data_IF_996908653854
#
_entry.id   IF_996908653854
#
_cell.length_a   1.000
_cell.length_b   1.000
_cell.length_c   1.000
_cell.angle_alpha   90.00
_cell.angle_beta   90.00
_cell.angle_gamma   90.00
#
_symmetry.space_group_name_H-M   'P 1'
#
loop_
_entity.id
_entity.type
_entity.pdbx_description
1 polymer ?
#
# COMPACT_ATOMS: atom_id res chain seq x y z
N UNK A 1 -31.44 -0.06 -16.84
CA UNK A 1 -30.68 0.33 -16.31
C UNK A 1 -29.30 -0.25 -15.56
N UNK A 2 -27.95 0.06 -16.63
CA UNK A 2 -26.89 -0.87 -15.65
C UNK A 2 -27.31 -0.53 -14.06
N UNK A 3 -26.34 -1.84 -13.56
CA UNK A 3 -26.39 -1.81 -11.53
C UNK A 3 -24.98 -0.19 -11.56
N UNK A 4 -25.28 0.24 -10.46
CA UNK A 4 -24.33 0.99 -9.85
C UNK A 4 -22.90 0.46 -10.03
N UNK A 5 -22.55 0.96 -10.32
CA UNK A 5 -20.47 0.95 -11.13
C UNK A 5 -19.79 0.96 -9.46
N UNK A 6 -19.21 0.44 -9.01
CA UNK A 6 -18.60 0.36 -8.02
C UNK A 6 -17.14 0.48 -8.10
N UNK A 7 -16.64 1.79 -7.01
CA UNK A 7 -15.04 1.51 -7.27
C UNK A 7 -14.40 0.54 -7.12
N UNK A 8 -14.47 0.15 -5.85
CA UNK A 8 -14.80 -1.45 -5.07
C UNK A 8 -15.40 -1.76 -4.63
N UNK A 9 -15.84 -2.98 -5.42
CA UNK A 9 -16.92 -3.90 -4.70
C UNK A 9 -16.60 -4.65 -3.43
N UNK A 10 -16.57 -4.40 -2.81
CA UNK A 10 -16.77 -5.31 -1.52
C UNK A 10 -18.09 -6.40 -1.28
N UNK A 11 -19.28 -5.70 -1.57
CA UNK A 11 -20.33 -6.64 -1.46
C UNK A 11 -20.15 -8.27 -2.35
N UNK A 12 -19.50 -7.92 -3.50
CA UNK A 12 -19.29 -8.78 -4.66
C UNK A 12 -18.50 -9.79 -3.34
N UNK A 13 -17.05 -9.75 -3.05
CA UNK A 13 -16.20 -9.66 -2.50
C UNK A 13 -17.15 -11.03 -1.17
N UNK A 14 -17.95 -10.01 -0.73
CA UNK A 14 -19.01 -10.89 0.65
C UNK A 14 -20.05 -11.98 0.37
N UNK A 15 -20.27 -11.63 -0.89
CA UNK A 15 -21.32 -12.69 -1.60
C UNK A 15 -20.03 -14.26 -2.09
N UNK A 16 -19.21 -13.71 -2.62
CA UNK A 16 -18.32 -14.90 -2.83
C UNK A 16 -17.64 -15.78 -1.98
N UNK A 17 -17.73 -15.18 -0.51
CA UNK A 17 -17.32 -15.96 0.88
C UNK A 17 -18.74 -16.53 1.34
N UNK A 18 -20.13 -16.72 0.59
CA UNK A 18 -21.13 -17.11 1.23
C UNK A 18 -21.40 -17.58 2.75
N UNK A 19 -21.02 -16.84 3.59
CA UNK A 19 -21.55 -16.97 4.57
C UNK A 19 -20.28 -17.54 5.86
N UNK A 20 -19.14 -17.28 4.85
CA UNK A 20 -17.94 -17.93 5.80
C UNK A 20 -17.45 -17.40 6.69
N UNK A 21 -17.37 -15.46 5.84
CA UNK A 21 -17.01 -15.08 6.77
C UNK A 21 -18.03 -14.43 8.15
N UNK A 22 -19.39 -14.46 7.63
CA UNK A 22 -20.06 -14.10 9.05
C UNK A 22 -20.21 -15.71 10.17
N UNK A 23 -19.82 -16.89 9.75
CA UNK A 23 -19.76 -17.66 10.40
C UNK A 23 -18.49 -17.39 11.34
N UNK A 24 -16.97 -17.19 10.66
CA UNK A 24 -15.56 -17.19 11.31
C UNK A 24 -16.17 -15.62 12.01
N UNK A 25 -16.75 -14.65 11.94
CA UNK A 25 -17.39 -13.44 12.98
C UNK A 25 -18.08 -13.93 14.10
N UNK A 26 -18.83 -14.50 13.60
CA UNK A 26 -19.69 -15.39 14.94
C UNK A 26 -19.18 -16.41 16.12
N UNK A 27 -18.11 -16.70 15.45
CA UNK A 27 -17.44 -17.58 16.39
C UNK A 27 -16.14 -17.37 16.88
N UNK A 28 -15.60 -16.05 16.61
CA UNK A 28 -14.56 -15.02 17.44
C UNK A 28 -15.66 -13.96 18.62
N UNK A 29 -16.69 -13.99 18.28
CA UNK A 29 -17.46 -13.26 19.23
C UNK A 29 -18.12 -14.19 20.33
N UNK A 30 -18.52 -15.34 19.86
CA UNK A 30 -18.82 -16.11 21.15
C UNK A 30 -17.72 -16.91 21.71
N UNK A 31 -16.98 -17.21 21.40
CA UNK A 31 -15.28 -17.44 22.18
C UNK A 31 -15.39 -16.43 23.37
N UNK A 32 -15.63 -15.13 23.22
CA UNK A 32 -15.00 -13.90 24.57
C UNK A 32 -13.82 -13.78 24.73
N UNK A 33 -12.91 -14.51 23.39
CA UNK A 33 -11.53 -13.58 23.17
C UNK A 33 -11.30 -12.50 22.24
N UNK A 34 -11.98 -11.62 22.27
CA UNK A 34 -11.39 -10.55 21.49
C UNK A 34 -10.45 -9.82 21.03
N UNK A 35 -9.02 -10.11 22.31
CA UNK A 35 -7.94 -9.56 22.04
C UNK A 35 -6.66 -10.45 21.99
N UNK A 36 -5.98 -10.73 20.90
CA UNK A 36 -5.18 -11.72 20.59
C UNK A 36 -5.51 -12.89 20.57
N UNK A 37 -6.58 -13.61 20.58
CA UNK A 37 -7.65 -14.58 20.29
C UNK A 37 -6.83 -15.88 19.22
N UNK A 38 -7.34 -17.42 19.59
CA UNK A 38 -6.44 -17.96 18.53
C UNK A 38 -6.32 -17.55 17.04
N UNK A 39 -7.76 -17.08 16.79
CA UNK A 39 -7.48 -16.38 15.20
C UNK A 39 -6.49 -15.51 14.60
N UNK A 40 -5.58 -14.69 15.79
CA UNK A 40 -4.37 -13.77 15.64
C UNK A 40 -3.47 -14.68 14.95
N UNK A 41 -2.93 -15.60 15.64
CA UNK A 41 -2.36 -16.75 15.91
C UNK A 41 -2.03 -17.13 14.43
N UNK A 42 -3.58 -18.11 14.39
CA UNK A 42 -3.27 -18.92 12.96
C UNK A 42 -3.15 -18.15 12.06
N UNK A 43 -3.55 -16.09 11.87
CA UNK A 43 -3.95 -15.61 10.55
C UNK A 43 -2.60 -15.00 10.19
N UNK A 44 -1.48 -15.15 11.66
CA UNK A 44 0.13 -14.76 11.58
C UNK A 44 0.81 -15.70 11.13
N UNK A 45 0.40 -17.05 11.06
CA UNK A 45 1.00 -18.68 10.60
C UNK A 45 0.47 -18.42 9.32
N UNK A 46 -0.88 -18.44 9.06
CA UNK A 46 -1.10 -18.29 7.39
C UNK A 46 -0.68 -17.36 6.64
N UNK A 47 -0.40 -16.14 7.24
CA UNK A 47 0.00 -15.20 6.12
C UNK A 47 1.55 -15.14 6.02
N UNK A 48 1.97 -15.78 6.76
CA UNK A 48 3.62 -16.07 7.38
C UNK A 48 3.77 -17.17 5.89
N UNK A 49 3.01 -18.26 6.07
CA UNK A 49 3.27 -19.40 4.84
C UNK A 49 3.08 -18.44 3.72
N UNK A 50 1.81 -17.55 3.45
CA UNK A 50 1.63 -17.04 2.24
C UNK A 50 2.61 -16.01 1.47
N UNK A 51 3.68 -15.51 2.46
CA UNK A 51 4.45 -14.71 2.19
C UNK A 51 5.97 -15.22 2.13
N UNK A 52 6.07 -16.51 2.48
CA UNK A 52 6.91 -17.28 2.49
C UNK A 52 8.16 -16.39 3.72
N UNK A 53 7.74 -15.92 4.96
CA UNK A 53 8.50 -15.60 5.45
C UNK A 53 8.68 -16.08 6.95
N UNK A 54 9.67 -15.85 8.07
CA UNK A 54 9.44 -16.55 9.47
C UNK A 54 8.32 -15.63 10.43
N UNK A 55 8.26 -14.29 10.29
CA UNK A 55 7.29 -13.94 11.38
C UNK A 55 6.42 -13.03 10.97
N UNK A 56 5.23 -13.31 10.75
CA UNK A 56 3.73 -11.89 10.96
C UNK A 56 3.69 -11.74 11.94
N UNK A 57 3.65 -10.44 12.15
CA UNK A 57 2.70 -9.89 13.26
C UNK A 57 2.02 -9.10 13.25
N UNK A 58 0.84 -9.48 13.36
CA UNK A 58 -0.60 -8.22 13.37
C UNK A 58 -0.93 -6.85 14.58
N UNK A 59 -0.81 -6.02 13.80
CA UNK A 59 -0.93 -4.62 14.37
C UNK A 59 -2.67 -4.09 14.07
N UNK A 60 -3.00 -3.13 15.02
CA UNK A 60 -4.13 -2.39 14.71
C UNK A 60 -4.35 -1.86 13.26
N UNK A 61 -3.29 -1.53 12.61
CA UNK A 61 -3.71 -0.54 11.30
C UNK A 61 -2.12 -0.80 10.78
N UNK A 62 -2.03 -0.57 9.23
CA UNK A 62 -0.69 -0.40 8.77
C UNK A 62 0.20 0.87 9.02
N UNK A 63 -0.29 2.18 9.14
CA UNK A 63 0.25 3.02 9.59
C UNK A 63 1.09 2.71 11.07
N UNK A 64 0.34 2.21 12.30
CA UNK A 64 1.11 1.72 13.17
C UNK A 64 1.88 0.34 13.23
N UNK A 65 1.99 -0.17 11.78
CA UNK A 65 2.79 -1.34 11.61
C UNK A 65 4.35 -0.54 11.10
N UNK A 66 4.50 1.00 10.01
CA UNK A 66 5.13 1.64 9.83
C UNK A 66 5.83 2.10 11.38
N UNK A 67 4.92 2.56 12.32
CA UNK A 67 5.90 3.14 13.25
C UNK A 67 6.46 2.24 14.09
N UNK A 68 5.30 1.27 14.39
CA UNK A 68 6.23 -0.32 15.22
C UNK A 68 7.90 -0.68 14.91
N UNK A 69 8.13 -0.72 13.48
CA UNK A 69 8.89 -0.72 12.57
C UNK A 69 10.25 0.30 13.02
N UNK A 70 9.55 1.40 12.87
CA UNK A 70 10.56 2.75 13.54
C UNK A 70 11.05 2.63 15.12
N UNK A 71 10.48 2.39 15.92
CA UNK A 71 10.76 1.82 17.05
C UNK A 71 11.51 0.79 17.64
N UNK A 72 11.13 -0.35 16.52
CA UNK A 72 12.31 -1.49 16.87
C UNK A 72 13.49 -1.07 16.45
N UNK A 73 13.56 -0.14 14.89
CA UNK A 73 15.07 0.62 15.05
C UNK A 73 15.44 1.48 15.62
N UNK A 74 14.94 1.94 17.09
CA UNK A 74 15.53 2.60 17.93
C UNK A 74 15.37 4.35 17.14
N UNK A 75 14.28 4.11 16.28
CA UNK A 75 13.81 6.00 15.36
C UNK A 75 13.69 7.08 16.80
N UNK A 76 14.65 8.04 16.95
CA UNK A 76 14.13 9.16 17.57
C UNK A 76 14.23 10.53 16.89
N UNK A 77 14.14 11.60 17.82
CA UNK A 77 14.43 13.08 17.64
C UNK A 77 16.03 13.78 16.86
N UNK A 78 16.38 13.78 15.48
CA UNK A 78 17.74 13.70 15.20
C UNK A 78 17.98 12.97 14.08
N UNK A 79 17.01 11.76 14.24
CA UNK A 79 17.36 10.48 12.74
C UNK A 79 16.47 11.17 11.70
N UNK A 80 17.19 10.72 10.08
CA UNK A 80 16.34 10.89 9.53
C UNK A 80 16.21 9.93 8.75
N UNK A 81 14.28 9.61 8.05
CA UNK A 81 13.92 9.00 7.47
C UNK A 81 13.38 9.02 5.69
N UNK A 82 14.30 8.30 4.79
CA UNK A 82 14.29 8.39 3.57
C UNK A 82 12.86 7.84 2.82
N UNK A 83 12.01 8.75 2.04
CA UNK A 83 10.78 7.85 1.72
C UNK A 83 10.23 8.74 0.48
N UNK A 84 9.20 8.09 0.01
CA UNK A 84 8.73 8.97 -1.43
C UNK A 84 8.02 9.96 -0.88
N UNK A 85 7.78 11.25 -1.88
CA UNK A 85 6.83 12.12 -1.72
C UNK A 85 5.62 11.92 -2.13
N UNK A 86 5.45 10.79 -3.35
CA UNK A 86 4.22 10.69 -3.74
C UNK A 86 3.19 9.55 -3.14
N UNK A 87 2.79 9.52 -2.50
CA UNK A 87 2.43 8.50 -0.95
C UNK A 87 1.46 8.77 -0.58
N UNK A 88 0.78 7.57 0.88
CA UNK A 88 -0.23 7.95 1.22
C UNK A 88 0.50 8.68 2.91
N UNK A 89 -0.08 9.75 3.63
CA UNK A 89 0.41 10.00 4.63
C UNK A 89 1.05 9.33 5.55
N UNK A 90 0.00 8.17 5.93
CA UNK A 90 0.93 7.41 6.74
C UNK A 90 2.75 7.49 6.74
N UNK A 91 3.13 7.16 5.71
CA UNK A 91 4.60 6.66 5.33
C UNK A 91 5.53 7.62 6.15
N UNK A 92 4.52 9.13 5.93
CA UNK A 92 6.14 10.31 6.29
C UNK A 92 5.55 10.51 7.94
N UNK A 93 4.04 10.33 7.99
CA UNK A 93 3.23 10.51 9.55
C UNK A 93 3.71 10.06 10.67
N UNK A 94 4.38 8.50 10.24
CA UNK A 94 5.04 7.56 11.17
C UNK A 94 6.58 7.86 11.91
N UNK A 95 7.15 8.31 11.09
CA UNK A 95 8.25 9.26 10.46
C UNK A 95 8.41 10.67 11.64
N UNK A 96 7.26 11.25 11.79
CA UNK A 96 6.96 12.46 12.13
C UNK A 96 6.94 12.52 13.61
N UNK A 97 5.58 11.08 14.25
CA UNK A 97 5.32 10.93 15.39
C UNK A 97 6.12 10.80 16.24
N UNK A 98 7.63 10.27 15.67
CA UNK A 98 9.01 9.58 16.58
C UNK A 98 9.31 11.10 16.69
N UNK A 99 9.23 12.11 16.32
CA UNK A 99 10.08 13.93 16.26
C UNK A 99 11.34 13.30 14.80
N UNK A 100 11.14 12.11 14.35
CA UNK A 100 12.30 11.85 12.96
C UNK A 100 11.94 12.60 11.90
N UNK A 101 12.84 13.10 11.10
CA UNK A 101 12.53 13.63 9.75
C UNK A 101 12.68 12.77 8.60
N UNK A 102 11.36 13.00 8.02
CA UNK A 102 11.29 12.38 6.56
C UNK A 102 11.95 12.84 5.98
N UNK A 103 12.64 12.33 4.50
CA UNK A 103 13.62 12.94 3.77
C UNK A 103 12.73 12.35 2.17
N UNK A 104 12.44 13.61 1.72
CA UNK A 104 11.45 13.29 0.65
C UNK A 104 12.10 13.15 -0.64
N UNK A 105 11.72 11.93 -1.27
CA UNK A 105 12.38 11.78 -2.42
C UNK A 105 11.58 11.49 -3.61
N UNK A 106 12.12 11.84 -5.15
CA UNK A 106 11.56 11.89 -6.11
C UNK A 106 10.55 10.23 -6.19
N UNK A 107 9.97 10.26 -7.44
CA UNK A 107 9.60 9.06 -7.86
C UNK A 107 10.44 8.79 -9.22
N UNK A 108 9.84 7.59 -9.39
CA UNK A 108 10.20 6.97 -11.50
C UNK A 108 8.86 7.12 -11.88
N UNK A 109 8.94 8.42 -12.90
CA UNK A 109 7.94 8.30 -13.89
C UNK A 109 6.72 7.48 -14.39
N UNK A 110 7.36 5.96 -14.11
CA UNK A 110 6.53 5.02 -15.11
C UNK A 110 6.21 3.82 -13.84
N UNK A 111 7.04 3.72 -13.04
CA UNK A 111 6.52 3.01 -11.72
C UNK A 111 5.40 4.08 -10.55
N UNK A 112 5.96 5.23 -10.49
CA UNK A 112 5.04 5.77 -9.33
C UNK A 112 6.10 5.79 -8.51
N UNK A 113 7.18 4.26 -7.65
CA UNK A 113 8.02 3.90 -7.01
C UNK A 113 8.57 4.52 -6.44
N UNK A 114 9.64 4.74 -5.42
CA UNK A 114 10.50 5.42 -4.94
C UNK A 114 12.00 5.53 -6.50
N UNK A 115 12.54 6.52 -6.78
CA UNK A 115 13.85 6.07 -7.70
C UNK A 115 14.72 5.99 -7.20
N UNK A 116 15.25 4.90 -6.71
CA UNK A 116 16.88 4.82 -6.74
C UNK A 116 17.54 5.73 -6.97
N UNK A 117 18.03 6.54 -7.76
CA UNK A 117 18.74 7.73 -8.24
C UNK A 117 18.53 8.21 -7.62
N UNK A 118 17.94 8.71 -6.41
CA UNK A 118 17.31 10.05 -5.37
C UNK A 118 18.36 9.61 -4.18
N UNK A 119 18.07 8.13 -3.98
CA UNK A 119 18.25 7.94 -2.26
C UNK A 119 20.16 8.41 -2.45
N UNK A 120 21.24 8.16 -3.15
CA UNK A 120 22.56 8.99 -2.53
C UNK A 120 21.93 10.71 -2.33
N UNK A 121 21.20 11.45 -3.34
CA UNK A 121 21.01 12.65 -3.00
C UNK A 121 20.32 13.18 -1.36
N UNK A 122 19.38 12.33 -1.04
CA UNK A 122 18.96 12.13 0.16
C UNK A 122 19.25 12.23 0.98
N UNK A 123 20.49 11.23 0.95
CA UNK A 123 21.83 10.93 2.19
C UNK A 123 22.35 12.63 2.27
N UNK A 124 22.91 12.87 1.48
CA UNK A 124 23.88 14.05 1.75
C UNK A 124 22.66 15.17 2.13
N UNK A 125 21.37 15.08 1.32
CA UNK A 125 20.52 16.00 2.20
C UNK A 125 20.79 15.78 3.69
N UNK A 126 20.31 14.77 3.82
CA UNK A 126 20.12 14.41 5.29
C UNK A 126 21.10 14.69 6.09
N UNK A 127 22.42 14.71 5.27
CA UNK A 127 24.08 14.59 6.33
C UNK A 127 24.17 16.15 6.32
N UNK A 128 23.93 16.77 5.56
CA UNK A 128 24.09 18.46 5.24
C UNK A 128 23.49 18.89 6.26
N UNK A 129 21.54 18.53 6.75
CA UNK A 129 20.93 19.18 7.48
C UNK A 129 21.45 18.61 8.63
N UNK A 130 22.61 18.20 9.22
CA UNK A 130 23.14 17.86 10.51
C UNK A 130 22.02 16.27 11.34
N UNK A 131 21.37 15.72 10.51
CA UNK A 131 20.39 14.74 10.23
C UNK A 131 21.54 13.14 10.64
N UNK A 132 20.95 12.25 11.05
CA UNK A 132 21.40 10.87 10.95
C UNK A 132 20.27 9.92 10.42
N UNK A 133 20.36 9.40 9.08
CA UNK A 133 19.78 8.94 8.08
C UNK A 133 19.80 7.23 8.91
N UNK A 134 18.66 6.60 8.99
CA UNK A 134 18.92 5.29 9.97
C UNK A 134 17.51 4.49 8.82
N UNK A 135 16.62 4.72 7.99
CA UNK A 135 16.04 4.17 7.32
C UNK A 135 16.02 4.61 5.89
N UNK A 136 15.63 3.68 4.97
CA UNK A 136 14.24 4.36 3.72
C UNK A 136 13.18 3.70 3.66
N UNK A 137 11.89 4.07 3.84
CA UNK A 137 11.24 2.98 3.37
C UNK A 137 10.44 3.24 1.68
N UNK A 138 10.27 2.38 1.37
CA UNK A 138 9.46 2.10 -0.34
C UNK A 138 8.60 1.64 -0.34
N UNK A 139 7.83 2.29 -1.31
CA UNK A 139 6.18 2.01 -1.05
C UNK A 139 6.14 1.14 -2.49
N UNK A 140 5.22 0.19 -2.03
CA UNK A 140 4.73 -0.49 -3.67
C UNK A 140 3.74 0.02 -3.65
N UNK A 141 3.78 1.76 -4.72
CA UNK A 141 2.45 1.97 -5.08
C UNK A 141 1.94 1.56 -5.48
N UNK A 142 0.41 1.65 -5.59
CA UNK A 142 -0.71 0.75 -6.68
C UNK A 142 -0.75 -0.68 -6.80
N UNK A 143 0.25 -1.19 -6.41
CA UNK A 143 0.12 -2.67 -6.00
C UNK A 143 1.71 -3.07 -6.75
N UNK A 144 2.30 -1.95 -7.24
CA UNK A 144 3.82 -3.27 -8.05
C UNK A 144 4.43 -2.93 -6.48
N UNK A 145 5.18 -3.57 -6.99
CA UNK A 145 6.70 -3.53 -5.84
C UNK A 145 7.68 -2.68 -6.31
N UNK A 146 8.40 -1.53 -5.39
CA UNK A 146 9.37 -0.89 -5.86
C UNK A 146 10.81 -1.47 -6.61
N UNK A 147 11.72 -0.83 -7.02
CA UNK A 147 12.83 -1.58 -7.81
C UNK A 147 14.05 -1.93 -6.33
N UNK A 148 13.46 -2.88 -5.93
CA UNK A 148 13.88 -3.33 -5.00
C UNK A 148 15.72 -3.94 -4.99
N UNK A 149 15.99 -4.10 -6.07
CA UNK A 149 17.37 -4.20 -6.15
C UNK A 149 18.51 -3.79 -5.81
N UNK A 150 17.71 -2.72 -6.77
CA UNK A 150 18.68 -0.83 -6.05
C UNK A 150 18.71 -0.65 -4.69
N UNK A 151 17.05 -0.50 -4.18
CA UNK A 151 17.23 -0.35 -2.88
C UNK A 151 17.61 -0.65 -1.88
N UNK A 152 17.59 -2.15 -1.58
CA UNK A 152 18.31 -3.05 -1.19
C UNK A 152 19.67 -3.33 -1.09
N UNK A 153 20.46 -2.98 -2.45
CA UNK A 153 21.69 -2.66 -2.79
C UNK A 153 22.31 -1.40 -1.46
N UNK A 154 21.72 -0.27 -1.89
CA UNK A 154 21.85 1.25 -1.79
C UNK A 154 21.94 1.13 0.31
N UNK A 155 20.81 0.46 0.33
CA UNK A 155 20.15 0.22 2.10
C UNK A 155 21.84 -0.68 2.52
N UNK A 156 21.68 -1.32 1.89
CA UNK A 156 22.65 -2.62 2.43
C UNK A 156 24.84 -1.99 2.48
N UNK A 157 24.78 -0.89 1.45
CA UNK A 157 26.27 -0.33 1.50
C UNK A 157 26.14 1.34 2.35
N UNK A 158 25.30 1.43 2.92
CA UNK A 158 25.07 2.65 3.45
C UNK A 158 24.62 2.47 5.10
N UNK A 159 24.67 1.19 5.23
CA UNK A 159 23.89 0.65 6.49
C UNK A 159 22.62 1.14 7.26
N UNK A 160 21.32 1.38 5.81
CA UNK A 160 20.18 1.71 6.49
C UNK A 160 19.39 0.29 6.69
N UNK A 161 18.52 0.22 7.27
CA UNK A 161 16.70 -0.65 7.44
C UNK A 161 16.35 -0.15 5.76
N UNK A 162 15.46 -0.98 5.45
CA UNK A 162 14.40 -1.21 4.78
C UNK A 162 13.44 -1.50 5.08
N UNK A 163 12.43 -1.23 4.72
CA UNK A 163 11.45 -0.53 5.66
C UNK A 163 9.89 -0.95 4.41
N UNK A 164 9.46 -1.89 3.93
CA UNK A 164 8.80 -2.30 2.70
C UNK A 164 7.31 -1.53 3.23
N UNK A 165 6.40 -0.64 2.54
CA UNK A 165 5.27 -0.41 2.64
C UNK A 165 4.29 -1.04 1.83
N UNK A 166 4.26 -2.28 1.84
CA UNK A 166 2.91 -3.02 0.96
C UNK A 166 1.58 -2.93 1.11
N UNK A 167 0.94 -2.08 1.66
CA UNK A 167 -0.28 -1.39 2.01
C UNK A 167 -1.11 -1.48 0.96
N UNK A 168 -0.92 -0.98 -0.23
CA UNK A 168 -0.92 -1.72 -1.60
C UNK A 168 -0.31 -2.41 -2.12
N UNK A 169 0.49 -2.98 -1.95
CA UNK A 169 1.32 -4.10 -2.86
C UNK A 169 1.25 -5.94 -2.53
N UNK A 170 0.43 -6.03 -1.30
CA UNK A 170 0.79 -6.60 -0.30
C UNK A 170 0.11 -8.08 -1.17
N UNK A 171 0.88 -9.42 -1.15
CA UNK A 171 0.50 -10.62 -2.44
C UNK A 171 1.45 -10.10 -3.61
N UNK A 172 2.07 -8.73 -4.05
CA UNK A 172 2.32 -8.95 -5.34
C UNK A 172 3.79 -9.65 -5.17
N UNK A 173 4.36 -9.75 -6.55
CA UNK A 173 5.93 -9.97 -6.40
C UNK A 173 6.77 -9.69 -7.38
N UNK A 174 8.25 -9.71 -6.78
CA UNK A 174 9.43 -9.15 -7.23
C UNK A 174 10.10 -9.99 -7.56
N UNK A 175 10.47 -10.70 -9.28
CA UNK A 175 11.27 -11.28 -9.62
C UNK A 175 11.49 -12.16 -8.55
N UNK A 176 10.17 -13.01 -8.55
CA UNK A 176 9.71 -14.31 -7.98
C UNK A 176 9.66 -14.12 -6.33
N UNK A 177 10.30 -13.10 -5.42
CA UNK A 177 9.96 -12.94 -4.66
C UNK A 177 8.79 -12.43 -4.20
N UNK A 178 7.78 -12.52 -3.06
CA UNK A 178 6.67 -12.08 -2.79
C UNK A 178 6.81 -10.88 -1.98
N UNK A 179 6.22 -10.10 -1.50
CA UNK A 179 5.85 -8.75 -0.71
C UNK A 179 6.49 -9.84 0.73
N UNK A 180 6.78 -9.55 1.77
CA UNK A 180 7.09 -10.29 3.09
C UNK A 180 8.33 -10.77 3.01
N UNK A 181 9.02 -10.83 2.08
CA UNK A 181 10.20 -11.74 1.51
C UNK A 181 11.14 -10.22 1.27
N UNK A 182 11.27 -9.05 1.33
CA UNK A 182 11.66 -8.28 0.76
C UNK A 182 12.02 -6.98 2.26
N UNK A 183 13.53 -6.55 2.41
CA UNK A 183 14.00 -5.74 2.96
C UNK A 183 14.27 -6.44 4.45
N UNK A 184 14.11 -5.48 5.38
CA UNK A 184 14.40 -6.20 7.23
C UNK A 184 12.83 -6.28 7.68
N UNK A 185 11.52 -5.26 7.35
CA UNK A 185 10.31 -5.26 7.55
C UNK A 185 9.34 -4.97 6.68
N UNK A 186 8.53 -5.74 5.87
CA UNK A 186 7.41 -5.41 5.17
C UNK A 186 6.07 -4.68 6.24
N UNK A 187 5.41 -3.73 5.72
CA UNK A 187 4.48 -3.84 6.57
C UNK A 187 3.28 -3.81 5.05
N UNK A 188 1.78 -4.06 6.23
CA UNK A 188 0.58 -4.34 5.51
C UNK A 188 -0.47 -3.52 6.14
N UNK A 189 -1.30 -3.25 5.33
CA UNK A 189 -2.57 -2.44 6.01
C UNK A 189 -3.79 -3.55 5.29
N UNK A 190 -4.82 -3.63 6.22
CA UNK A 190 -5.83 -4.25 5.79
C UNK A 190 -7.00 -3.71 5.71
N UNK A 191 -7.06 -2.33 5.53
CA UNK A 191 -8.26 -1.24 5.73
C UNK A 191 -9.31 -1.79 4.48
N UNK A 192 -10.30 -2.04 4.50
CA UNK A 192 -11.61 -2.82 3.97
C UNK A 192 -11.10 -2.21 2.51
N UNK A 193 -10.37 -1.50 1.44
CA UNK A 193 -10.63 -0.97 0.53
C UNK A 193 -8.79 -1.60 -0.48
N UNK A 194 -8.06 -2.48 0.73
CA UNK A 194 -6.73 -2.95 0.30
C UNK A 194 -7.46 -4.22 -0.59
N UNK A 195 -6.22 -4.66 -1.12
CA UNK A 195 -6.02 -5.86 -1.89
C UNK A 195 -6.57 -7.24 -0.81
N UNK A 196 -6.07 -6.88 0.30
CA UNK A 196 -6.18 -8.05 1.50
C UNK A 196 -7.03 -7.17 2.54
N UNK A 197 -8.14 -6.74 2.71
CA UNK A 197 -8.99 -5.82 3.71
C UNK A 197 -9.71 -6.58 4.30
N UNK A 198 -9.67 -6.30 5.52
CA UNK A 198 -10.85 -6.81 6.98
C UNK A 198 -11.98 -6.06 6.59
N UNK A 199 -12.93 -6.27 8.09
CA UNK A 199 -13.93 -5.25 8.02
C UNK A 199 -14.01 -4.01 9.12
N UNK A 200 -12.62 -3.32 9.31
CA UNK A 200 -12.28 -2.47 9.86
C UNK A 200 -10.92 -2.18 9.48
N UNK A 201 -10.43 -1.66 11.09
CA UNK A 201 -8.82 -1.43 10.28
C UNK A 201 -8.09 -3.04 11.21
N UNK A 202 -6.66 -3.17 10.25
CA UNK A 202 -5.90 -3.86 10.70
C UNK A 202 -4.63 -3.70 9.81
N UNK A 203 -3.52 -3.98 10.34
CA UNK A 203 -2.11 -4.34 9.60
C UNK A 203 -1.32 -4.89 10.13
N UNK A 204 -0.12 -5.44 9.50
CA UNK A 204 0.38 -6.40 10.15
C UNK A 204 2.04 -6.32 9.76
N UNK A 205 3.55 -6.41 10.09
CA UNK A 205 4.39 -6.46 10.23
C UNK A 205 5.18 -8.05 9.89
N UNK A 206 6.37 -8.02 8.96
CA UNK A 206 6.74 -9.21 8.47
C UNK A 206 8.13 -8.68 8.70
N UNK A 207 8.59 -9.67 9.03
CA UNK A 207 10.14 -9.93 9.27
C UNK A 207 10.60 -11.09 8.92
N UNK A 208 12.04 -11.14 8.84
CA UNK A 208 12.80 -12.75 9.40
C UNK A 208 13.66 -12.51 10.10
N UNK A 209 13.92 -11.78 10.92
CA UNK A 209 14.43 -11.54 12.21
C UNK A 209 13.72 -11.96 13.80
N UNK A 210 14.28 -13.24 14.38
CA UNK A 210 14.25 -13.52 15.60
C UNK A 210 13.78 -12.61 17.01
N UNK A 211 15.10 -11.34 16.68
CA UNK A 211 15.48 -10.35 17.58
C UNK A 211 13.91 -9.57 17.66
N UNK A 212 13.96 -9.12 16.29
CA UNK A 212 12.60 -8.06 15.72
C UNK A 212 11.33 -8.21 16.44
N UNK A 213 11.40 -9.29 15.58
CA UNK A 213 9.76 -9.94 16.21
C UNK A 213 9.16 -9.91 17.45
N UNK A 214 10.26 -10.36 18.43
CA UNK A 214 10.32 -10.50 19.99
C UNK A 214 9.88 -8.68 20.39
N UNK A 215 10.43 -7.57 19.83
CA UNK A 215 10.74 -6.48 20.17
C UNK A 215 9.26 -5.74 19.41
N UNK A 216 8.63 -6.25 18.21
CA UNK A 216 8.03 -6.09 17.54
C UNK A 216 6.65 -6.69 18.29
N UNK A 217 6.39 -7.77 19.05
CA UNK A 217 5.54 -8.37 19.43
C UNK A 217 4.85 -7.91 21.09
N UNK A 218 6.28 -7.09 21.63
CA UNK A 218 5.89 -6.38 23.20
C UNK A 218 5.81 -5.28 22.79
N UNK A 219 6.44 -4.53 21.84
CA UNK A 219 5.58 -3.26 21.27
C UNK A 219 4.52 -3.02 21.10
N UNK A 220 3.93 -3.76 20.02
CA UNK A 220 2.29 -3.77 19.92
C UNK A 220 1.33 -3.65 20.68
N UNK A 221 2.26 -4.09 22.16
CA UNK A 221 1.33 -4.70 23.22
C UNK A 221 1.89 -3.53 24.29
N UNK A 222 1.59 -2.39 24.62
CA UNK A 222 2.13 -1.33 25.30
C UNK A 222 3.62 -1.65 25.99
N UNK A 223 4.89 -2.22 25.08
CA UNK A 223 6.20 -2.66 25.56
C UNK A 223 6.32 -4.13 26.62
N UNK A 224 5.25 -4.60 26.52
CA UNK A 224 5.32 -5.33 28.00
C UNK A 224 6.54 -6.70 27.74
N UNK A 225 6.98 -6.94 28.78
CA UNK A 225 8.29 -7.74 29.46
C UNK A 225 7.86 -8.85 29.02
N UNK A 226 8.06 -10.08 29.97
CA UNK A 226 7.67 -11.26 30.71
C UNK A 226 6.58 -11.45 31.28
N UNK A 227 6.57 -10.33 32.41
CA UNK A 227 5.39 -10.43 33.37
C UNK A 227 4.26 -9.60 32.80
N UNK A 228 3.14 -9.80 33.66
CA UNK A 228 2.03 -9.11 33.20
C UNK A 228 2.18 -7.38 33.08
N UNK A 229 2.29 -7.24 34.29
CA UNK A 229 2.56 -5.58 34.64
C UNK A 229 4.44 -5.00 34.16
N UNK A 230 4.83 -5.45 33.64
CA UNK A 230 6.03 -5.10 33.69
C UNK A 230 6.26 -5.00 31.84
N UNK A 231 6.66 -3.87 32.10
CA UNK A 231 6.73 -3.07 30.64
C UNK A 231 8.37 -2.22 30.60
N UNK A 232 9.47 -3.18 29.59
CA UNK A 232 10.60 -3.08 29.69
C UNK A 232 10.77 -2.14 27.88
N UNK A 233 10.04 -1.44 27.66
CA UNK A 233 9.84 -0.51 26.24
C UNK A 233 8.53 0.40 26.54
N UNK A 234 8.93 1.61 25.70
CA UNK A 234 7.72 2.45 25.45
C UNK A 234 7.30 1.85 24.27
N UNK A 235 5.93 1.37 24.28
CA UNK A 235 4.86 0.91 23.21
C UNK A 235 4.30 1.37 23.07
N UNK A 236 2.94 0.67 22.01
CA UNK A 236 1.65 1.32 21.61
C UNK A 236 0.74 0.41 22.14
N UNK A 237 -0.87 0.87 21.93
CA UNK A 237 -1.80 -0.41 21.80
C UNK A 237 -2.04 -0.42 20.38
N UNK A 238 -1.54 -1.38 19.83
CA UNK A 238 -1.31 -1.79 18.05
C UNK A 238 -1.54 -2.93 18.40
N UNK A 239 -2.92 -3.99 18.43
CA UNK A 239 -3.14 -4.87 17.75
C UNK A 239 -4.25 -5.34 17.28
N UNK A 240 -4.38 -6.54 16.62
CA UNK A 240 -5.23 -6.90 15.11
C UNK A 240 -6.50 -7.90 16.43
N UNK A 241 -7.63 -7.29 16.09
CA UNK A 241 -8.57 -7.75 16.85
C UNK A 241 -8.43 -9.42 16.37
N UNK A 242 -9.17 -10.33 17.45
CA UNK A 242 -9.79 -11.22 17.00
C UNK A 242 -10.17 -11.46 15.83
N UNK A 243 -12.06 -10.96 15.57
CA UNK A 243 -12.94 -11.02 14.56
C UNK A 243 -11.81 -10.10 13.43
N UNK A 244 -11.35 -9.65 13.84
CA UNK A 244 -10.78 -9.17 11.86
C UNK A 244 -9.61 -10.03 11.82
N UNK A 245 -9.13 -10.80 12.07
CA UNK A 245 -7.91 -11.96 12.28
C UNK A 245 -8.82 -13.09 11.60
N UNK A 246 -10.60 -13.16 12.00
CA UNK A 246 -11.20 -14.20 11.96
C UNK A 246 -11.77 -14.46 10.23
N UNK A 247 -12.10 -12.61 9.93
CA UNK A 247 -12.17 -12.70 8.53
C UNK A 247 -11.45 -12.58 7.67
N UNK A 248 -10.45 -12.20 7.85
CA UNK A 248 -8.65 -12.08 7.24
C UNK A 248 -8.45 -13.74 6.53
N UNK A 249 -8.79 -14.74 7.62
CA UNK A 249 -8.24 -15.92 7.37
C UNK A 249 -9.15 -16.49 5.83
N UNK A 250 -10.55 -16.37 6.04
CA UNK A 250 -11.52 -16.30 5.21
C UNK A 250 -11.42 -15.95 3.78
N UNK A 251 -10.74 -14.57 4.19
CA UNK A 251 -10.11 -13.60 2.69
C UNK A 251 -8.83 -14.01 2.07
N UNK A 252 -7.98 -14.94 3.15
CA UNK A 252 -6.69 -15.08 2.87
C UNK A 252 -6.75 -16.53 1.63
N UNK A 253 -8.05 -17.25 1.67
CA UNK A 253 -8.17 -18.66 0.87
C UNK A 253 -8.91 -18.41 -0.40
N UNK A 254 -9.16 -16.96 -0.49
CA UNK A 254 -9.09 -16.75 -1.81
C UNK A 254 -8.55 -15.64 -2.45
N UNK A 255 -7.39 -15.63 -1.75
CA UNK A 255 -6.73 -13.66 -2.21
C UNK A 255 -6.03 -14.38 -3.48
N UNK A 256 -5.17 -15.41 -3.99
CA UNK A 256 -4.71 -15.59 -5.28
C UNK A 256 -5.25 -15.95 -6.42
N UNK A 257 -6.45 -16.35 -5.76
CA UNK A 257 -7.45 -15.94 -7.03
C UNK A 257 -7.74 -14.63 -7.86
N UNK A 258 -7.97 -13.77 -6.25
CA UNK A 258 -8.31 -12.50 -6.57
C UNK A 258 -7.09 -11.51 -7.17
N UNK A 259 -6.21 -11.83 -6.63
CA UNK A 259 -5.28 -11.61 -7.35
C UNK A 259 -4.82 -11.72 -8.99
N UNK A 260 -5.21 -13.28 -9.25
CA UNK A 260 -5.24 -13.34 -10.71
C UNK A 260 -6.46 -12.64 -11.25
N UNK A 261 -7.33 -12.08 -10.55
CA UNK A 261 -9.05 -11.60 -11.61
C UNK A 261 -8.44 -9.98 -11.48
N UNK A 262 -7.50 -9.90 -11.04
CA UNK A 262 -7.30 -8.10 -10.55
C UNK A 262 -6.17 -8.28 -11.93
N UNK A 263 -5.60 -9.01 -12.27
CA UNK A 263 -4.58 -9.10 -12.93
C UNK A 263 -5.44 -9.32 -14.49
N UNK A 264 -6.33 -10.25 -14.85
CA UNK A 264 -7.39 -10.35 -15.87
C UNK A 264 -8.01 -8.69 -16.29
N UNK A 265 -8.33 -7.76 -15.18
CA UNK A 265 -9.18 -6.85 -15.19
C UNK A 265 -7.85 -5.81 -15.72
N UNK A 266 -7.15 -5.23 -15.41
CA UNK A 266 -5.67 -5.15 -16.00
C UNK A 266 -5.65 -5.25 -17.69
N UNK A 267 -5.50 -6.03 -17.65
CA UNK A 267 -4.94 -6.52 -19.15
C UNK A 267 -5.78 -6.22 -19.49
N UNK A 268 -7.36 -6.19 -19.97
CA UNK A 268 -8.33 -5.90 -20.41
C UNK A 268 -8.64 -4.20 -20.49
N UNK A 269 -8.37 -3.39 -19.68
CA UNK A 269 -8.05 -1.98 -18.96
C UNK A 269 -7.02 -1.08 -20.55
N UNK A 270 -5.72 -2.57 -20.23
CA UNK A 270 -4.69 -2.20 -21.08
C UNK A 270 -4.93 -2.29 -23.05
N UNK A 271 -5.60 -3.62 -22.97
CA UNK A 271 -5.96 -3.72 -24.19
C UNK A 271 -6.86 -2.73 -25.37
N UNK A 272 -7.34 -2.13 -24.28
CA UNK A 272 -8.82 -1.15 -24.36
C UNK A 272 -7.89 0.20 -24.55
N UNK A 273 -7.33 0.79 -23.98
CA UNK A 273 -6.82 2.08 -23.74
C UNK A 273 -5.51 2.47 -23.92
N UNK A 274 -4.68 1.60 -24.07
CA UNK A 274 -3.17 2.05 -24.78
C UNK A 274 -2.96 2.68 -25.54
N UNK A 275 -3.62 2.94 -26.64
CA UNK A 275 -3.84 3.47 -27.57
C UNK A 275 -4.32 5.25 -27.61
N UNK A 276 -4.65 5.54 -26.65
CA UNK A 276 -5.36 6.53 -26.19
C UNK A 276 -5.25 7.09 -25.08
N UNK A 277 -4.42 6.36 -24.47
CA UNK A 277 -4.09 7.23 -22.87
C UNK A 277 -2.90 6.78 -22.56
N UNK A 278 -1.83 7.19 -21.60
CA UNK A 278 -0.69 6.30 -20.85
C UNK A 278 -1.43 5.34 -19.85
N UNK A 279 -1.20 4.04 -19.92
CA UNK A 279 -1.56 3.14 -19.15
C UNK A 279 -0.77 3.04 -18.07
N UNK A 280 -0.76 2.31 -17.14
CA UNK A 280 0.08 1.66 -16.03
C UNK A 280 0.87 0.81 -16.54
N UNK A 281 2.49 0.65 -16.00
CA UNK A 281 3.01 -0.19 -16.45
C UNK A 281 3.88 -0.81 -15.19
N UNK A 282 4.03 -2.30 -15.24
CA UNK A 282 4.17 -3.13 -14.55
C UNK A 282 5.78 -3.64 -14.84
N UNK A 283 6.87 -3.03 -14.13
CA UNK A 283 7.99 -3.80 -13.65
C UNK A 283 8.68 -5.27 -14.67
N UNK A 284 9.56 -5.32 -15.48
CA UNK A 284 10.02 -6.68 -15.67
C UNK A 284 10.43 -7.35 -14.99
N UNK A 285 9.45 -8.95 -14.50
CA UNK A 285 9.32 -10.06 -13.78
C UNK A 285 8.92 -9.34 -12.25
N UNK A 286 8.14 -8.70 -12.32
CA UNK A 286 7.31 -8.26 -11.21
C UNK A 286 5.49 -8.69 -12.06
N UNK A 287 4.85 -9.27 -10.69
CA UNK A 287 3.70 -8.96 -10.45
C UNK A 287 2.94 -8.19 -9.65
N UNK A 288 1.78 -7.24 -9.80
CA UNK A 288 1.31 -6.26 -9.65
C UNK A 288 -0.21 -7.11 -8.58
N UNK A 289 -0.24 -6.73 -7.82
CA UNK A 289 -1.93 -6.81 -7.14
C UNK A 289 -2.52 -5.78 -7.85
N UNK A 290 -2.77 -4.76 -8.28
CA UNK A 290 -3.52 -3.84 -8.79
C UNK A 290 -4.33 -3.06 -7.73
N UNK A 291 -4.03 -2.55 -6.77
CA UNK A 291 -4.85 -2.03 -5.89
C UNK A 291 -5.52 -0.72 -6.44
N UNK A 292 -4.62 -0.30 -7.02
CA UNK A 292 -5.64 0.56 -8.29
C UNK A 292 -5.03 0.16 -10.10
N UNK A 293 -5.26 0.74 -10.74
CA UNK A 293 -5.63 1.15 -11.44
C UNK A 293 -5.24 2.60 -12.31
N UNK A 294 -4.26 2.78 -12.23
CA UNK A 294 -4.19 4.61 -12.11
C UNK A 294 -3.48 4.94 -14.06
N UNK A 295 -3.92 5.69 -14.18
CA UNK A 295 -4.11 6.58 -15.85
C UNK A 295 -3.07 7.29 -15.79
N UNK A 296 -2.50 8.23 -16.74
CA UNK A 296 -1.82 9.13 -16.76
C UNK A 296 -2.65 9.95 -17.47
N UNK A 297 -3.27 10.92 -17.23
CA UNK A 297 -4.07 11.78 -18.45
C UNK A 297 -3.56 13.49 -18.35
N UNK A 298 -3.78 13.84 -19.70
CA UNK A 298 -3.35 15.52 -19.81
C UNK A 298 -4.29 16.49 -18.43
N UNK A 299 -3.23 17.05 -17.66
CA UNK A 299 -4.18 17.66 -16.67
C UNK A 299 -5.00 19.00 -16.86
N UNK A 300 -4.92 19.52 -18.21
CA UNK A 300 -6.13 19.96 -18.69
C UNK A 300 -6.95 19.50 -19.08
N UNK A 301 -7.47 18.05 -19.05
CA UNK A 301 -8.74 17.39 -19.72
C UNK A 301 -9.04 16.52 -18.59
N UNK A 302 -8.56 16.37 -17.42
CA UNK A 302 -8.40 15.39 -16.25
C UNK A 302 -9.92 15.83 -15.71
N UNK A 303 -10.19 16.66 -15.11
CA UNK A 303 -11.09 16.90 -14.64
C UNK A 303 -12.20 16.93 -15.47
N UNK A 304 -12.50 17.35 -16.30
CA UNK A 304 -13.93 16.77 -17.87
C UNK A 304 -13.92 15.56 -17.98
N UNK A 305 -12.93 15.00 -18.41
CA UNK A 305 -12.84 13.45 -18.24
C UNK A 305 -13.57 12.37 -16.60
N UNK A 306 -13.11 13.47 -15.77
CA UNK A 306 -13.76 12.85 -14.21
C UNK A 306 -15.77 13.25 -14.46
N UNK A 307 -16.02 14.37 -14.95
CA UNK A 307 -17.17 15.04 -14.33
C UNK A 307 -18.07 13.68 -16.46
N UNK A 308 -17.40 13.89 -16.93
CA UNK A 308 -17.94 12.85 -17.97
C UNK A 308 -18.60 11.56 -18.09
N UNK A 309 -17.21 10.90 -16.85
CA UNK A 309 -17.16 9.43 -16.36
C UNK A 309 -18.52 9.51 -15.63
N UNK A 310 -18.11 10.19 -14.42
CA UNK A 310 -19.93 10.88 -13.76
C UNK A 310 -20.97 10.72 -14.08
N UNK A 311 -21.19 11.51 -14.98
CA UNK A 311 -22.17 11.55 -15.68
C UNK A 311 -22.75 10.53 -16.11
N UNK A 312 -21.76 9.80 -16.67
CA UNK A 312 -22.31 7.80 -17.32
C UNK A 312 -22.36 6.57 -16.31
N UNK A 313 -22.01 7.74 -14.77
CA UNK A 313 -22.05 6.79 -13.33
C UNK A 313 -20.59 5.64 -13.06
N UNK A 314 -19.57 6.18 -14.08
CA UNK A 314 -18.82 5.24 -13.75
C UNK A 314 -18.03 6.08 -12.65
N UNK A 315 -17.88 5.81 -11.90
CA UNK A 315 -16.93 6.52 -10.30
C UNK A 315 -15.48 6.56 -10.80
N UNK A 316 -14.54 7.53 -10.51
CA UNK A 316 -13.15 7.69 -10.34
C UNK A 316 -12.40 8.30 -9.15
N UNK A 317 -11.42 8.00 -9.20
CA UNK A 317 -10.38 8.53 -8.43
C UNK A 317 -8.81 9.13 -8.28
N UNK A 318 -8.35 10.17 -7.45
CA UNK A 318 -7.70 10.89 -7.72
C UNK A 318 -6.34 10.46 -6.24
N UNK A 319 -5.55 9.49 -6.92
CA UNK A 319 -4.04 9.01 -5.94
C UNK A 319 -2.74 9.48 -6.58
N UNK A 320 -2.52 10.64 -5.82
CA UNK A 320 -2.82 11.35 -4.98
C UNK A 320 -2.79 12.74 -5.55
N UNK A 321 -3.46 14.07 -5.50
CA UNK A 321 -3.96 15.01 -6.13
C UNK A 321 -2.41 16.31 -5.87
N UNK A 322 -1.64 16.21 -4.92
CA UNK A 322 -0.94 16.69 -4.13
C UNK A 322 0.24 15.71 -3.54
N UNK A 323 1.38 15.97 -3.91
CA UNK A 323 2.78 15.12 -3.26
C UNK A 323 3.05 15.98 -1.25
N UNK A 324 3.36 14.64 -0.63
CA UNK A 324 3.76 14.73 0.83
C UNK A 324 4.32 16.39 0.69
N UNK A 325 5.55 16.32 0.11
CA UNK A 325 6.11 17.89 0.49
C UNK A 325 5.64 19.05 0.33
N UNK A 326 4.24 19.37 -0.51
CA UNK A 326 3.42 20.31 -0.82
C UNK A 326 2.31 20.48 0.03
N UNK A 327 1.94 18.97 1.30
CA UNK A 327 0.97 19.12 1.96
C UNK A 327 1.31 20.25 3.26
N UNK A 328 0.25 20.92 3.86
CA UNK A 328 0.63 22.17 5.07
C UNK A 328 1.08 21.36 5.91
N UNK A 329 1.07 19.87 6.49
CA UNK A 329 1.28 19.44 7.66
C UNK A 329 2.96 18.78 7.23
N UNK A 330 3.55 18.81 6.33
CA UNK A 330 4.89 17.99 5.68
C UNK A 330 5.31 19.13 4.89
N UNK A 331 5.24 20.03 4.13
CA UNK A 331 5.76 20.93 3.70
C UNK A 331 7.37 21.69 4.27
N UNK A 332 7.27 21.68 5.82
CA UNK A 332 8.76 21.70 6.22
C UNK A 332 9.65 20.96 6.46
N UNK A 333 9.16 19.54 5.95
CA UNK A 333 10.61 18.68 5.76
C UNK A 333 11.59 18.69 4.96
N UNK A 334 12.38 18.48 4.47
CA UNK A 334 13.45 18.79 3.77
C UNK A 334 13.36 17.55 2.54
N UNK A 335 13.54 18.06 1.16
CA UNK A 335 13.36 17.39 0.15
C UNK A 335 15.09 17.15 -0.28
N UNK A 336 15.08 15.71 -1.22
CA UNK A 336 16.28 15.86 -1.60
C UNK A 336 16.44 16.73 -3.03
N UNK A 337 17.99 17.31 -3.38
CA UNK A 337 18.15 18.09 -4.32
C UNK A 337 17.11 18.95 -4.57
N UNK A 338 17.20 19.36 -5.38
CA UNK A 338 16.53 20.85 -5.80
C UNK A 338 14.94 20.70 -6.07
N UNK A 339 14.31 19.75 -5.50
CA UNK A 339 12.65 19.81 -5.65
C UNK A 339 12.14 17.85 -6.21
N UNK A 340 11.55 17.75 -6.72
CA UNK A 340 10.43 16.63 -6.85
C UNK A 340 9.54 16.99 -7.78
N UNK A 341 10.08 17.30 -9.30
CA UNK A 341 9.47 17.38 -10.53
C UNK A 341 8.43 16.03 -11.15
N UNK A 342 8.97 15.03 -10.75
CA UNK A 342 8.22 13.74 -11.22
C UNK A 342 7.02 13.68 -10.48
N UNK A 343 7.04 13.63 -8.54
CA UNK A 343 5.80 13.71 -7.99
C UNK A 343 4.89 14.90 -7.72
N UNK A 344 5.15 16.07 -8.38
CA UNK A 344 4.15 17.35 -8.77
C UNK A 344 3.92 17.10 -10.40
N UNK A 345 4.33 16.44 -11.26
CA UNK A 345 3.45 16.18 -12.81
C UNK A 345 2.86 15.01 -12.14
N UNK A 346 2.96 14.01 -11.82
CA UNK A 346 2.27 12.74 -11.36
C UNK A 346 1.02 13.14 -10.62
N UNK A 347 0.86 13.98 -9.37
CA UNK A 347 -0.53 14.45 -8.76
C UNK A 347 -1.21 15.02 -9.93
N UNK A 348 -0.61 15.68 -10.87
CA UNK A 348 -1.43 16.44 -11.73
C UNK A 348 -2.37 15.96 -13.03
N UNK A 349 -1.77 14.22 -12.86
CA UNK A 349 -2.43 13.81 -14.43
C UNK A 349 -2.46 12.64 -13.70
N UNK A 350 -2.33 11.84 -12.59
CA UNK A 350 -3.09 10.83 -12.00
C UNK A 350 -4.69 10.84 -12.03
N UNK A 351 -5.15 9.61 -12.73
CA UNK A 351 -6.67 8.75 -12.40
C UNK A 351 -6.81 7.58 -12.52
N UNK A 352 -7.51 7.04 -11.44
CA UNK A 352 -7.45 6.00 -11.10
C UNK A 352 -9.40 5.20 -11.94
N UNK A 353 -9.14 4.06 -11.92
CA UNK A 353 -10.27 3.97 -12.87
C UNK A 353 -10.72 2.37 -12.02
N UNK A 354 -11.98 2.04 -11.85
CA UNK A 354 -12.82 0.85 -11.06
C UNK A 354 -11.87 -0.13 -11.17
N UNK A 355 -11.49 -0.64 -10.07
CA UNK A 355 -10.36 -1.95 -9.63
C UNK A 355 -11.21 -2.87 -8.82
N UNK A 356 -11.29 -4.11 -9.10
CA UNK A 356 -11.35 -4.91 -8.29
C UNK A 356 -11.63 -6.26 -8.93
N UNK A 357 -12.09 -7.61 -8.37
CA UNK A 357 -11.67 -8.80 -8.76
C UNK A 357 -13.28 -9.48 -9.74
N UNK A 358 -13.84 -8.62 -9.21
CA UNK A 358 -15.26 -8.73 -9.36
C UNK A 358 -16.37 -8.16 -10.39
N UNK A 359 -15.18 -7.08 -11.29
CA UNK A 359 -15.31 -6.18 -12.32
C UNK A 359 -15.92 -6.90 -13.84
N UNK A 360 -16.94 -7.33 -14.38
CA UNK A 360 -17.36 -7.86 -15.24
C UNK A 360 -17.14 -7.70 -16.87
N UNK A 361 -16.68 -8.50 -17.54
CA UNK A 361 -16.56 -7.49 -18.61
C UNK A 361 -17.08 -6.86 -19.59
N UNK A 362 -18.35 -6.48 -19.80
CA UNK A 362 -19.45 -5.99 -19.98
C UNK A 362 -19.59 -4.38 -19.02
N UNK A 363 -19.70 -4.49 -17.87
CA UNK A 363 -19.12 -3.43 -17.19
C UNK A 363 -17.76 -2.88 -17.66
N UNK A 364 -16.56 -3.40 -17.48
CA UNK A 364 -15.27 -2.64 -17.84
C UNK A 364 -15.23 -2.68 -19.28
N UNK A 365 -16.17 -2.97 -20.26
CA UNK A 365 -16.23 -2.87 -22.04
C UNK A 365 -16.78 -1.13 -22.53
N UNK A 366 -17.59 -0.81 -21.22
CA UNK A 366 -18.35 0.56 -21.03
C UNK A 366 -17.88 1.23 -20.45
N UNK A 367 -16.40 1.22 -19.38
CA UNK A 367 -15.78 1.92 -19.08
C UNK A 367 -14.87 1.80 -20.15
N UNK A 368 -14.00 1.58 -21.00
CA UNK A 368 -13.22 1.51 -21.45
C UNK A 368 -13.98 2.65 -22.90
N UNK A 369 -14.75 1.88 -23.73
CA UNK A 369 -15.55 2.60 -24.30
C UNK A 369 -16.14 4.18 -24.40
N UNK A 370 -16.10 4.39 -22.93
CA UNK A 370 -16.61 5.74 -22.20
C UNK A 370 -15.30 6.88 -22.09
N UNK A 371 -13.80 5.95 -21.40
CA UNK A 371 -13.17 6.56 -21.37
C UNK A 371 -12.36 6.87 -22.52
N UNK A 372 -12.32 6.29 -23.86
CA UNK A 372 -12.06 6.82 -25.20
C UNK A 372 -12.89 7.76 -25.72
N UNK A 373 -14.49 7.50 -25.54
CA UNK A 373 -15.38 8.12 -26.18
C UNK A 373 -14.89 10.02 -25.55
N UNK A 374 -14.75 9.94 -24.69
CA UNK A 374 -14.37 11.27 -23.64
C UNK A 374 -13.07 11.63 -23.90
N UNK A 375 -12.22 11.23 -24.30
CA UNK A 375 -10.85 11.40 -24.99
C UNK A 375 -10.43 11.44 -26.45
N UNK A 376 -11.12 10.84 -26.94
CA UNK A 376 -11.28 10.93 -28.93
C UNK A 376 -12.12 12.18 -29.09
N UNK A 377 -13.19 12.29 -28.23
CA UNK A 377 -13.97 13.08 -28.77
C UNK A 377 -15.35 11.86 -29.73
N UNK A 378 -16.79 12.60 -29.34
CA UNK A 378 -17.05 11.83 -30.40
C UNK A 378 -17.15 11.73 -31.85
N UNK A 379 -16.84 10.94 -32.18
CA UNK A 379 -16.37 11.27 -33.89
C UNK A 379 -18.07 10.67 -33.64
N UNK A 380 -18.65 11.59 -34.85
CA UNK A 380 -19.95 11.41 -35.04
C UNK A 380 -19.97 10.44 -35.99
N UNK A 381 -20.43 9.07 -36.04
CA UNK A 381 -20.66 8.32 -37.12
C UNK A 381 -22.29 8.74 -37.56
N UNK A 382 -21.93 9.51 -38.73
CA UNK A 382 -23.11 9.74 -39.56
C UNK A 382 -23.19 8.76 -40.30
N UNK A 383 -24.50 7.61 -39.78
CA UNK A 383 -24.91 7.01 -41.11
C UNK A 383 -25.94 7.47 -41.60
#
# INVERSE_FOLDING_TARGET
MRPPIEFIDLKAQQHRLAGAVQKAALAAIESAQYILGPQVTEFEEKLAAFCGARHVIGTANGTDAIGICLMTLGVRPGDAIICPAFTFAATAEAVAWLGATPIFVDIDEDSFNLDPAQLPIALDTAKRAGLKPRAVIAVDLFGQPADYDAIENFCRNEKLALICDSAQGFGATYKGRRTGQIGDFTTASFFPAKPLGCYGDGGAIVTNSDESAEIIRSLRFHGKGDDKYEHVRIGMNSRLDTIQAAILIEKLAIFEDEIAARQAVANRYDAGLHDVVKTPSVMPDCRSVWAQYTLRVDPRRRSALMAELKSKGIPTAVYYPKPLNEQEAYRRFPVAGNGLPTSTQAASEVLSLPMHPYLDADTQDYIIESVREALLGRQSIAV
#
